data_IF_360228937627
#
_entry.id   IF_360228937627
#
_cell.length_a   1.000
_cell.length_b   1.000
_cell.length_c   1.000
_cell.angle_alpha   90.00
_cell.angle_beta   90.00
_cell.angle_gamma   90.00
#
_symmetry.space_group_name_H-M   'P 1'
#
loop_
_entity.id
_entity.type
_entity.pdbx_description
1 polymer ?
#
# COMPACT_ATOMS: atom_id res chain seq x y z
N UNK A 1 18.74 -11.16 -11.20
CA UNK A 1 18.60 -9.97 -10.82
C UNK A 1 16.99 -9.53 -11.63
N UNK A 2 16.46 -9.42 -10.22
CA UNK A 2 14.63 -9.08 -10.43
C UNK A 2 14.80 -7.47 -10.33
N UNK A 3 14.48 -7.11 -11.83
CA UNK A 3 14.21 -5.73 -12.03
C UNK A 3 13.18 -4.85 -10.86
N UNK A 4 13.70 -3.67 -10.39
CA UNK A 4 13.00 -2.89 -9.26
C UNK A 4 12.24 -2.44 -10.24
N UNK A 5 10.69 -2.98 -10.57
CA UNK A 5 9.86 -2.60 -11.51
C UNK A 5 8.65 -2.43 -10.80
N UNK A 6 8.28 -0.70 -10.78
CA UNK A 6 7.43 -0.52 -10.76
C UNK A 6 5.95 -0.37 -11.56
N UNK A 7 5.15 -1.09 -10.79
CA UNK A 7 4.08 -1.93 -11.85
C UNK A 7 2.74 -0.50 -11.45
N UNK A 8 2.43 0.33 -12.33
CA UNK A 8 1.64 1.20 -12.51
C UNK A 8 -0.11 0.35 -12.21
N UNK A 9 -0.91 0.52 -11.42
CA UNK A 9 -2.29 0.23 -11.53
C UNK A 9 -2.77 0.64 -12.46
N UNK A 10 -4.04 0.13 -13.49
CA UNK A 10 -4.88 0.37 -14.19
C UNK A 10 -6.19 1.02 -13.61
N UNK A 11 -6.64 1.44 -13.52
CA UNK A 11 -7.51 2.19 -12.42
C UNK A 11 -8.68 3.18 -13.34
N UNK A 12 -10.05 2.68 -13.24
CA UNK A 12 -11.00 3.42 -13.91
C UNK A 12 -10.78 5.10 -13.89
N UNK A 13 -11.04 6.31 -14.65
CA UNK A 13 -11.02 7.92 -14.48
C UNK A 13 -12.05 7.82 -12.96
N UNK A 14 -13.48 7.27 -13.09
CA UNK A 14 -14.56 7.34 -12.13
C UNK A 14 -13.66 7.34 -10.89
N UNK A 15 -13.22 6.26 -10.52
CA UNK A 15 -12.55 5.64 -9.49
C UNK A 15 -11.24 6.82 -9.06
N UNK A 16 -10.41 6.96 -10.03
CA UNK A 16 -9.34 7.71 -9.62
C UNK A 16 -9.59 9.18 -9.44
N UNK A 17 -10.88 9.79 -9.77
CA UNK A 17 -11.52 10.94 -9.30
C UNK A 17 -12.25 10.89 -7.52
N UNK A 18 -12.49 9.61 -7.42
CA UNK A 18 -12.90 9.30 -5.68
C UNK A 18 -11.90 9.19 -5.08
N UNK A 19 -11.18 8.33 -5.31
CA UNK A 19 -10.00 8.11 -4.80
C UNK A 19 -8.72 9.28 -4.95
N UNK A 20 -8.63 10.48 -5.30
CA UNK A 20 -8.21 11.66 -5.13
C UNK A 20 -8.83 12.62 -3.92
N UNK A 21 -10.31 12.86 -4.35
CA UNK A 21 -11.23 13.58 -3.47
C UNK A 21 -11.10 12.69 -1.71
N UNK A 22 -10.70 11.60 -2.15
CA UNK A 22 -10.74 10.94 -0.13
C UNK A 22 -9.28 11.37 -0.26
N UNK A 23 -8.24 11.41 -0.51
CA UNK A 23 -6.48 11.78 -0.59
C UNK A 23 -6.49 13.46 0.07
N UNK A 24 -7.28 14.08 -0.80
CA UNK A 24 -7.68 15.70 -0.22
C UNK A 24 -8.02 15.58 0.95
N UNK A 25 -9.03 15.04 1.13
CA UNK A 25 -9.66 15.51 2.24
C UNK A 25 -9.07 14.94 3.67
N UNK A 26 -8.35 13.52 3.58
CA UNK A 26 -7.17 12.69 4.69
C UNK A 26 -6.17 13.36 4.62
N UNK A 27 -5.68 14.70 3.94
CA UNK A 27 -4.27 14.98 3.39
C UNK A 27 -3.04 14.18 3.43
N UNK A 28 -3.60 13.08 3.01
CA UNK A 28 -2.72 11.97 2.50
C UNK A 28 -1.55 12.54 1.36
N UNK A 29 -0.43 11.90 1.42
CA UNK A 29 0.60 12.54 0.16
C UNK A 29 -0.05 12.27 -1.11
N UNK A 30 0.70 13.01 -1.94
CA UNK A 30 -0.32 12.73 -3.81
C UNK A 30 0.29 11.26 -4.05
N UNK A 31 1.24 10.52 -3.58
CA UNK A 31 1.53 9.28 -4.66
C UNK A 31 1.41 8.48 -3.91
N UNK A 32 0.31 7.77 -4.06
CA UNK A 32 -0.36 6.17 -3.34
C UNK A 32 0.65 5.07 -3.76
N UNK A 33 1.30 4.13 -3.11
CA UNK A 33 2.38 3.11 -3.09
C UNK A 33 2.38 2.50 -2.50
N UNK A 34 1.98 1.18 -2.75
CA UNK A 34 2.08 -0.70 -2.21
C UNK A 34 3.01 -0.98 -2.03
N UNK A 35 3.67 -1.52 -1.24
CA UNK A 35 4.62 -2.49 -1.37
C UNK A 35 4.73 -4.27 -1.58
N UNK A 36 5.49 -3.88 -3.20
CA UNK A 36 5.29 -5.33 -3.73
C UNK A 36 5.32 -6.79 -2.81
N UNK A 37 6.06 -6.83 -1.82
CA UNK A 37 6.23 -7.85 -1.01
C UNK A 37 5.01 -8.26 -0.39
N UNK A 38 4.30 -7.27 0.07
CA UNK A 38 3.44 -7.30 0.91
C UNK A 38 2.20 -7.68 -0.17
N UNK A 39 1.77 -6.93 -0.96
CA UNK A 39 1.21 -7.46 -2.25
C UNK A 39 1.43 -8.93 -2.79
N UNK A 40 2.30 -9.41 -2.95
CA UNK A 40 2.63 -10.91 -3.32
C UNK A 40 2.25 -11.65 -2.52
N UNK A 41 2.27 -11.30 -0.94
CA UNK A 41 2.27 -12.28 0.17
C UNK A 41 0.59 -12.74 0.25
N UNK A 42 -0.29 -11.04 0.23
CA UNK A 42 -1.44 -11.12 0.31
C UNK A 42 -2.08 -11.75 -0.92
N UNK A 43 -1.86 -11.80 -1.89
CA UNK A 43 -2.13 -12.25 -3.50
C UNK A 43 -1.70 -13.90 -3.19
N UNK A 44 -0.77 -14.22 -2.37
CA UNK A 44 -0.67 -15.89 -2.26
C UNK A 44 -1.29 -16.26 -1.04
N UNK A 45 -1.81 -15.48 0.14
CA UNK A 45 -2.32 -16.24 0.88
C UNK A 45 -4.07 -16.17 0.68
N UNK A 46 -4.02 -15.42 -0.04
CA UNK A 46 -5.59 -15.71 -0.92
C UNK A 46 -6.05 -16.46 -2.24
N UNK A 47 -5.05 -16.84 -2.28
CA UNK A 47 -4.51 -17.70 -3.85
C UNK A 47 -5.14 -17.29 -5.18
N UNK A 48 -5.04 -16.01 -5.34
CA UNK A 48 -5.21 -15.48 -6.02
C UNK A 48 -4.86 -13.99 -6.41
N UNK A 49 -4.75 -12.95 -7.90
CA UNK A 49 -4.31 -11.83 -8.32
C UNK A 49 -5.53 -10.87 -8.21
N UNK A 50 -4.89 -9.88 -7.19
CA UNK A 50 -5.78 -8.86 -6.53
C UNK A 50 -6.37 -7.56 -7.96
N UNK A 51 -7.32 -7.43 -8.03
CA UNK A 51 -7.27 -6.65 -9.08
C UNK A 51 -7.29 -5.21 -8.92
N UNK A 52 -6.34 -4.57 -10.09
CA UNK A 52 -5.94 -3.31 -9.60
C UNK A 52 -6.67 -2.24 -9.12
N UNK A 53 -7.89 -1.74 -9.18
CA UNK A 53 -8.76 -0.69 -8.94
C UNK A 53 -9.00 -1.02 -7.17
N UNK A 54 -8.53 -2.26 -6.77
CA UNK A 54 -8.79 -2.20 -5.21
C UNK A 54 -7.00 -2.55 -4.61
N UNK A 55 -6.05 -2.83 -5.40
CA UNK A 55 -5.17 -2.03 -4.55
C UNK A 55 -4.81 -0.59 -4.55
N UNK A 56 -5.22 0.05 -5.68
CA UNK A 56 -5.28 1.64 -6.23
C UNK A 56 -6.12 2.31 -4.40
N UNK A 57 -7.43 1.21 -4.62
CA UNK A 57 -7.62 1.81 -3.27
C UNK A 57 -7.42 1.70 -1.84
N UNK A 58 -6.71 0.90 -1.44
CA UNK A 58 -5.62 0.30 -0.49
C UNK A 58 -4.37 1.20 -0.44
N UNK A 59 -4.31 1.49 -1.49
CA UNK A 59 -2.97 2.63 -1.58
C UNK A 59 -3.06 3.85 -1.68
N UNK A 60 -4.58 4.32 -1.93
CA UNK A 60 -5.05 5.47 -1.51
C UNK A 60 -5.84 5.97 -0.23
N UNK A 61 -6.69 4.95 -0.19
CA UNK A 61 -6.32 5.26 1.41
C UNK A 61 -5.89 5.17 2.56
N UNK A 62 -4.89 4.50 2.66
CA UNK A 62 -3.63 3.99 2.79
C UNK A 62 -4.36 2.88 4.00
N UNK A 63 -5.22 2.37 3.96
CA UNK A 63 -5.41 0.98 4.73
C UNK A 63 -4.68 -0.13 4.62
N UNK A 64 -4.33 -0.76 5.95
CA UNK A 64 -3.48 -2.27 5.88
C UNK A 64 -4.63 -3.30 4.59
N UNK A 65 -3.06 -3.49 3.75
CA UNK A 65 -3.68 -4.67 2.67
C UNK A 65 -3.66 -6.02 3.85
N UNK A 66 -3.10 -6.17 4.63
CA UNK A 66 -3.09 -7.25 5.28
C UNK A 66 -5.01 -7.78 5.80
N UNK A 67 -5.47 -6.92 5.96
CA UNK A 67 -6.52 -6.88 6.63
C UNK A 67 -7.98 -7.52 5.35
N UNK A 68 -7.50 -7.58 4.12
CA UNK A 68 -8.80 -8.60 3.01
C UNK A 68 -8.29 -9.58 3.29
N UNK A 69 -7.23 -10.09 4.05
CA UNK A 69 -6.93 -11.82 4.19
C UNK A 69 -7.99 -11.97 5.58
N UNK A 70 -7.86 -11.44 6.06
CA UNK A 70 -8.43 -11.65 7.97
C UNK A 70 -10.23 -11.64 7.05
N UNK A 71 -10.54 -10.50 6.82
CA UNK A 71 -12.02 -10.63 6.38
C UNK A 71 -12.47 -11.03 5.37
N UNK A 72 -11.82 -12.28 4.69
CA UNK A 72 -11.83 -12.63 3.71
C UNK A 72 -12.15 -14.42 4.05
N UNK A 73 -11.17 -14.70 5.05
CA UNK A 73 -10.96 -15.79 5.74
C UNK A 73 -12.54 -15.52 6.91
N UNK A 74 -12.68 -14.80 7.47
CA UNK A 74 -13.67 -14.97 8.43
C UNK A 74 -15.17 -15.19 7.58
N UNK A 75 -15.47 -14.07 6.51
CA UNK A 75 -16.23 -14.54 6.01
C UNK A 75 -16.52 -15.74 5.23
N UNK A 76 -15.18 -16.45 4.65
CA UNK A 76 -15.46 -17.33 3.77
C UNK A 76 -16.36 -18.98 5.31
N UNK A 77 -15.09 -18.51 6.38
CA UNK A 77 -15.99 -19.40 7.54
C UNK A 77 -17.38 -19.66 7.37
N UNK A 78 -18.28 -18.17 7.47
CA UNK A 78 -19.49 -18.19 7.28
C UNK A 78 -20.35 -18.17 5.76
N UNK A 79 -19.21 -18.85 4.88
CA UNK A 79 -19.90 -19.33 4.00
C UNK A 79 -19.27 -18.53 2.39
N UNK A 80 -19.53 -17.35 2.70
CA UNK A 80 -18.96 -16.49 1.46
C UNK A 80 -18.18 -17.10 0.16
N UNK A 81 -19.27 -16.95 -0.84
CA UNK A 81 -18.62 -17.61 -2.24
C UNK A 81 -17.07 -16.83 -2.77
N UNK A 82 -16.05 -18.56 -2.65
CA UNK A 82 -14.85 -18.62 -3.06
C UNK A 82 -14.55 -17.78 -3.73
N UNK A 83 -15.56 -16.86 -5.11
CA UNK A 83 -14.91 -15.50 -6.41
C UNK A 83 -14.59 -14.25 -5.90
N UNK A 84 -15.89 -13.87 -4.62
CA UNK A 84 -15.57 -13.00 -3.72
C UNK A 84 -14.61 -12.27 -2.79
N UNK A 85 -13.89 -10.96 -2.47
CA UNK A 85 -13.04 -10.91 -0.89
C UNK A 85 -13.78 -9.52 -0.48
N UNK A 86 -13.99 -10.30 0.56
CA UNK A 86 -14.25 -9.25 1.43
C UNK A 86 -12.72 -8.10 2.01
N UNK A 87 -13.03 -6.80 1.75
CA UNK A 87 -12.46 -5.81 1.34
C UNK A 87 -12.21 -4.65 3.08
N UNK A 88 -13.54 -4.51 2.69
CA UNK A 88 -14.31 -3.34 3.71
C UNK A 88 -15.53 -3.87 5.18
N UNK A 89 -15.19 -2.97 6.28
CA UNK A 89 -16.29 -3.34 7.04
C UNK A 89 -16.91 -2.14 7.48
N UNK A 90 -18.13 -2.40 7.64
CA UNK A 90 -18.81 -0.95 8.02
C UNK A 90 -19.39 -1.07 9.48
N UNK A 91 -20.33 -0.98 10.09
CA UNK A 91 -20.87 -1.11 11.30
C UNK A 91 -21.99 -1.79 11.30
N UNK A 92 -22.52 -2.35 10.24
CA UNK A 92 -24.20 -2.66 9.79
C UNK A 92 -23.75 -4.06 9.29
N UNK A 93 -21.87 -4.24 8.37
CA UNK A 93 -21.72 -5.18 6.96
C UNK A 93 -20.27 -5.59 6.73
N UNK A 94 -20.20 -6.72 6.06
CA UNK A 94 -19.01 -6.87 5.28
C UNK A 94 -19.23 -6.62 3.88
N UNK A 95 -17.92 -5.47 3.75
CA UNK A 95 -18.44 -5.21 2.02
C UNK A 95 -17.16 -6.09 1.47
N UNK A 96 -17.94 -6.78 0.47
CA UNK A 96 -17.36 -7.54 -0.71
C UNK A 96 -16.96 -6.71 -1.98
N UNK A 97 -16.01 -7.32 -2.83
CA UNK A 97 -15.42 -7.48 -4.16
C UNK A 97 -15.79 -8.10 -5.10
N UNK A 98 -16.21 -8.01 -6.18
CA UNK A 98 -15.81 -9.01 -7.54
C UNK A 98 -14.85 -8.52 -8.50
N UNK A 99 -14.17 -8.86 -9.01
CA UNK A 99 -13.66 -8.32 -10.39
C UNK A 99 -14.57 -8.82 -11.55
N UNK A 100 -15.27 -7.74 -12.21
CA UNK A 100 -15.47 -8.33 -13.36
C UNK A 100 -15.17 -6.92 -14.63
N UNK A 101 -13.97 -7.95 -15.74
CA UNK A 101 -13.24 -7.55 -16.48
C UNK A 101 -12.42 -6.93 -15.95
N UNK A 102 -12.23 -5.01 -16.37
CA UNK A 102 -10.72 -4.09 -16.22
C UNK A 102 -12.01 -3.61 -14.27
N UNK A 103 -13.05 -3.96 -13.94
CA UNK A 103 -13.80 -3.28 -12.77
C UNK A 103 -14.02 -3.81 -12.11
N UNK A 104 -14.36 -3.23 -11.06
CA UNK A 104 -14.28 -3.63 -9.81
C UNK A 104 -16.05 -3.56 -8.67
N UNK A 105 -16.76 -4.41 -8.96
CA UNK A 105 -18.46 -4.66 -8.60
C UNK A 105 -18.21 -4.82 -6.65
N UNK A 106 -18.91 -4.33 -6.04
CA UNK A 106 -19.16 -4.14 -4.52
C UNK A 106 -19.96 -3.98 -4.41
N UNK A 107 -20.90 -5.08 -2.77
CA UNK A 107 -21.61 -4.86 -1.92
C UNK A 107 -21.47 -5.34 -0.90
N UNK A 108 -22.75 -5.16 -0.07
CA UNK A 108 -22.77 -5.78 1.61
C UNK A 108 -23.45 -7.59 1.56
N UNK A 109 -22.10 -8.43 1.73
CA UNK A 109 -22.35 -9.26 2.17
C UNK A 109 -22.99 -9.46 3.70
N UNK A 110 -24.10 -10.24 3.61
CA UNK A 110 -24.68 -10.85 5.00
C UNK A 110 -24.75 -12.59 4.61
N UNK A 111 -24.23 -12.89 5.59
CA UNK A 111 -24.31 -14.83 5.79
C UNK A 111 -25.79 -15.00 5.16
N UNK A 112 -26.93 -14.26 6.05
CA UNK A 112 -27.89 -14.98 5.80
C UNK A 112 -28.40 -14.71 4.66
N UNK A 113 -27.89 -14.51 3.24
CA UNK A 113 -28.43 -13.56 2.42
C UNK A 113 -27.22 -14.28 1.41
N UNK A 114 -27.13 -15.27 1.04
CA UNK A 114 -25.71 -15.76 0.14
C UNK A 114 -25.57 -15.35 -1.12
N UNK A 115 -26.98 -14.82 -2.02
CA UNK A 115 -27.59 -13.97 -3.11
C UNK A 115 -26.83 -12.56 -2.89
N UNK A 116 -25.59 -12.11 -2.00
CA UNK A 116 -25.29 -10.53 -2.41
C UNK A 116 -25.40 -10.36 -3.76
N UNK A 117 -26.29 -9.02 -4.10
CA UNK A 117 -25.79 -8.55 -5.36
C UNK A 117 -25.02 -7.62 -4.97
N UNK A 118 -24.14 -7.58 -6.47
CA UNK A 118 -22.93 -6.26 -6.07
C UNK A 118 -23.39 -5.56 -7.47
N UNK A 119 -24.33 -4.71 -6.45
CA UNK A 119 -24.89 -3.40 -7.75
C UNK A 119 -24.25 -2.36 -7.72
N UNK A 120 -22.94 -1.58 -7.05
CA UNK A 120 -22.11 -0.68 -6.68
C UNK A 120 -21.04 -0.68 -7.43
N UNK A 121 -20.62 -0.05 -8.31
CA UNK A 121 -18.98 -0.29 -8.60
C UNK A 121 -17.97 0.91 -6.99
N UNK A 122 -17.12 0.35 -6.95
CA UNK A 122 -15.91 0.67 -6.23
C UNK A 122 -16.13 2.22 -6.24
N UNK A 123 -16.33 2.97 -6.98
CA UNK A 123 -16.05 4.28 -7.14
C UNK A 123 -17.16 4.65 -6.51
N UNK A 124 -18.22 4.45 -6.42
CA UNK A 124 -19.31 4.52 -5.91
C UNK A 124 -19.52 4.13 -4.64
N UNK A 125 -19.10 3.11 -4.16
CA UNK A 125 -18.80 2.93 -2.44
C UNK A 125 -17.31 3.91 -1.68
N UNK A 126 -16.46 4.12 -2.75
CA UNK A 126 -15.80 4.95 -2.11
C UNK A 126 -16.18 6.49 -1.81
N UNK A 127 -17.00 7.30 -2.75
CA UNK A 127 -17.73 8.40 -2.86
C UNK A 127 -18.55 8.32 -1.31
N UNK A 128 -19.15 7.39 -1.37
CA UNK A 128 -20.48 7.26 -0.39
C UNK A 128 -19.74 6.83 0.80
N UNK A 129 -18.77 6.26 1.23
CA UNK A 129 -18.11 5.87 2.53
C UNK A 129 -16.83 6.64 3.00
N UNK A 130 -16.54 7.60 2.52
CA UNK A 130 -15.53 8.69 2.46
C UNK A 130 -16.14 10.02 2.39
N UNK A 131 -17.17 10.30 1.72
CA UNK A 131 -17.51 11.84 1.99
C UNK A 131 -18.11 12.31 2.86
N UNK A 132 -16.73 12.53 3.86
CA UNK A 132 -16.59 13.35 5.23
C UNK A 132 -16.85 14.33 5.50
N UNK A 133 -17.08 15.07 4.90
CA UNK A 133 -17.34 16.49 5.26
C UNK A 133 -17.54 17.74 3.91
N UNK A 134 -18.69 18.76 4.24
CA UNK A 134 -18.83 19.56 2.88
C UNK A 134 -17.27 19.79 2.37
N UNK A 135 -17.13 20.28 0.91
CA UNK A 135 -16.56 20.41 -0.10
C UNK A 135 -15.58 21.91 0.89
N UNK A 136 -14.02 21.69 0.70
CA UNK A 136 -13.98 23.25 0.76
C UNK A 136 -13.78 23.87 -0.25
N UNK A 137 -13.79 25.04 0.00
CA UNK A 137 -13.70 26.39 -1.50
C UNK A 137 -12.78 26.25 -2.38
N UNK A 138 -11.43 25.72 -1.77
CA UNK A 138 -10.51 25.23 -2.50
C UNK A 138 -10.05 23.85 -3.19
N UNK A 139 -11.16 22.77 -2.78
CA UNK A 139 -11.00 21.61 -2.57
C UNK A 139 -10.28 21.16 -4.45
N UNK A 140 -11.31 21.81 -5.33
CA UNK A 140 -11.24 21.65 -6.82
C UNK A 140 -9.75 21.76 -7.41
N UNK A 141 -9.09 22.79 -6.66
CA UNK A 141 -7.80 23.55 -7.01
C UNK A 141 -6.63 22.05 -6.23
N UNK A 142 -7.27 21.84 -5.02
CA UNK A 142 -6.40 20.74 -4.38
C UNK A 142 -6.55 19.37 -5.37
N UNK A 143 -7.51 19.20 -5.63
CA UNK A 143 -7.65 17.95 -6.76
C UNK A 143 -7.10 17.93 -8.14
N UNK A 144 -6.78 18.91 -8.83
CA UNK A 144 -5.93 19.39 -9.98
C UNK A 144 -4.71 19.22 -9.92
N UNK A 145 -4.40 19.71 -8.56
CA UNK A 145 -2.81 19.76 -8.25
C UNK A 145 -2.62 18.55 -8.28
N UNK A 146 -3.19 17.56 -7.18
CA UNK A 146 -2.91 16.63 -6.91
C UNK A 146 -2.99 15.48 -7.99
N UNK A 147 -3.77 15.18 -9.03
CA UNK A 147 -4.12 14.85 -10.42
C UNK A 147 -2.90 14.71 -11.03
N UNK A 148 -1.86 15.50 -10.93
CA UNK A 148 -0.59 15.86 -11.66
C UNK A 148 -0.17 14.70 -11.41
N UNK A 149 -0.01 14.03 -10.54
CA UNK A 149 1.24 12.99 -9.78
C UNK A 149 0.11 11.49 -8.94
N UNK A 150 -0.68 11.66 -9.08
CA UNK A 150 -1.32 10.61 -8.88
C UNK A 150 -1.57 9.21 -9.79
N UNK A 151 -0.35 8.40 -9.82
CA UNK A 151 -0.48 7.54 -10.32
C UNK A 151 -0.44 6.21 -9.04
N UNK A 152 -0.86 5.71 -8.74
CA UNK A 152 -1.28 4.70 -7.77
C UNK A 152 0.07 3.39 -8.78
N UNK A 153 0.29 3.06 -7.28
CA UNK A 153 1.72 1.62 -8.42
C UNK A 153 2.11 0.64 -7.03
N UNK A 154 2.20 -0.18 -7.46
CA UNK A 154 2.87 -1.27 -6.65
C UNK A 154 4.20 -1.48 -6.56
N UNK A 155 5.13 -0.79 -5.32
CA UNK A 155 6.64 -0.71 -5.94
C UNK A 155 7.29 -1.76 -4.88
N UNK A 156 8.39 -2.71 -5.38
CA UNK A 156 8.96 -2.80 -4.11
C UNK A 156 10.08 -1.37 -3.86
N UNK A 157 9.99 -1.70 -2.39
CA UNK A 157 10.75 -0.98 -1.63
C UNK A 157 12.22 -1.53 -1.57
N UNK A 158 13.13 -0.44 -2.08
CA UNK A 158 14.27 -0.71 -2.25
C UNK A 158 14.41 -1.13 -0.50
N UNK A 159 15.50 -2.16 0.31
CA UNK A 159 15.40 -2.43 1.05
C UNK A 159 16.04 -1.28 2.07
N UNK A 160 15.47 -1.11 2.86
CA UNK A 160 15.55 0.01 3.68
C UNK A 160 16.94 0.03 3.82
N UNK A 161 17.74 0.58 3.89
CA UNK A 161 19.37 0.54 3.91
C UNK A 161 19.72 0.98 5.40
N UNK A 162 20.61 0.34 5.93
CA UNK A 162 21.00 0.94 7.15
C UNK A 162 20.91 1.73 7.31
N UNK A 163 20.57 2.86 8.03
CA UNK A 163 20.60 4.66 7.94
C UNK A 163 21.93 4.90 9.22
N UNK A 164 22.03 3.67 9.91
CA UNK A 164 22.92 4.10 11.12
C UNK A 164 23.87 2.29 11.57
N UNK A 165 24.93 2.81 11.36
CA UNK A 165 25.53 1.06 11.85
C UNK A 165 26.58 1.50 13.32
N UNK A 166 27.12 0.59 13.88
CA UNK A 166 28.31 0.65 14.54
C UNK A 166 29.49 -0.20 14.75
N UNK A 167 30.75 0.52 14.47
CA UNK A 167 32.50 -0.42 14.15
C UNK A 167 32.94 -0.35 15.15
N UNK A 168 33.67 -1.52 15.74
CA UNK A 168 33.90 -1.63 16.70
C UNK A 168 35.71 -0.59 16.32
N UNK A 169 35.77 0.04 15.72
CA UNK A 169 37.19 0.74 16.06
C UNK A 169 36.69 2.31 15.97
N UNK A 170 35.48 2.60 15.33
CA UNK A 170 35.39 3.77 14.67
C UNK A 170 33.86 4.65 15.64
N UNK A 171 33.12 3.38 16.82
CA UNK A 171 32.20 3.88 16.66
C UNK A 171 30.72 3.86 15.97
N UNK A 172 29.40 4.67 16.27
CA UNK A 172 28.20 4.55 16.04
C UNK A 172 28.67 5.76 14.27
N UNK A 173 28.04 5.57 13.47
CA UNK A 173 28.24 6.31 11.83
C UNK A 173 26.84 5.65 11.42
N UNK A 174 26.65 6.77 10.08
CA UNK A 174 25.87 6.77 9.60
C UNK A 174 26.21 6.36 8.12
N UNK A 175 25.17 5.35 7.39
CA UNK A 175 25.71 4.82 6.43
C UNK A 175 25.31 6.07 5.05
N UNK A 176 26.16 6.40 4.02
CA UNK A 176 26.34 7.46 3.33
C UNK A 176 26.04 6.70 1.73
N UNK A 177 26.86 5.61 1.64
CA UNK A 177 26.42 5.02 0.17
C UNK A 177 26.66 3.30 0.65
N UNK A 178 26.65 2.28 -0.44
CA UNK A 178 27.03 1.13 -0.75
C UNK A 178 27.93 0.87 -2.04
N UNK A 179 29.20 0.10 -1.82
CA UNK A 179 29.83 -0.02 -2.98
C UNK A 179 29.56 -1.57 -2.87
N UNK A 180 29.46 -2.29 -4.53
CA UNK A 180 29.71 -3.62 -4.34
C UNK A 180 30.84 -3.91 -5.66
N UNK A 181 31.60 -3.97 -4.89
CA UNK A 181 33.03 -3.86 -6.07
C UNK A 181 33.65 -5.83 -6.05
N UNK A 182 32.81 -6.83 -6.01
CA UNK A 182 33.22 -7.94 -5.47
C UNK A 182 32.95 -8.14 -3.90
N UNK A 183 33.01 -6.98 -2.82
CA UNK A 183 32.56 -6.74 -1.80
C UNK A 183 31.49 -5.89 -1.58
N UNK A 184 30.54 -6.39 -0.52
CA UNK A 184 30.07 -5.73 0.43
C UNK A 184 30.66 -4.34 1.01
N UNK A 185 30.89 -3.27 0.65
CA UNK A 185 31.57 -2.46 1.20
C UNK A 185 30.51 -1.00 1.61
N UNK A 186 30.84 -0.17 2.96
CA UNK A 186 29.51 0.62 3.38
C UNK A 186 30.87 2.17 3.12
N UNK A 187 30.29 3.16 3.03
CA UNK A 187 30.60 4.36 2.84
C UNK A 187 29.91 5.07 4.10
N UNK A 188 30.71 5.15 5.19
CA UNK A 188 30.10 5.56 6.46
C UNK A 188 30.64 6.31 7.16
N UNK A 189 29.62 7.96 7.60
CA UNK A 189 30.32 9.09 8.09
C UNK A 189 30.38 8.91 9.13
N UNK A 190 31.79 8.50 10.27
CA UNK A 190 31.85 8.49 11.55
C UNK A 190 32.16 9.73 12.56
N UNK A 191 32.25 10.02 13.51
CA UNK A 191 32.63 11.53 14.31
C UNK A 191 34.37 11.40 13.86
N UNK A 192 35.13 10.43 13.18
CA UNK A 192 36.51 10.93 13.06
C UNK A 192 36.44 10.46 11.78
N UNK A 193 35.36 10.76 11.03
CA UNK A 193 35.21 11.26 10.09
C UNK A 193 34.97 9.80 8.33
N UNK A 194 34.37 10.14 7.45
CA UNK A 194 34.45 9.40 6.45
C UNK A 194 35.40 8.39 6.19
N UNK A 195 34.80 6.88 6.29
CA UNK A 195 35.75 5.80 6.41
C UNK A 195 34.53 4.83 5.18
N UNK A 196 35.12 4.10 4.38
CA UNK A 196 34.79 2.71 3.90
C UNK A 196 35.18 1.40 4.29
N UNK A 197 34.47 0.94 4.90
CA UNK A 197 34.09 -0.26 5.68
C UNK A 197 33.85 -1.69 5.32
N UNK A 198 33.70 -2.95 5.18
CA UNK A 198 33.34 -3.63 4.92
C UNK A 198 32.01 -4.36 5.45
N UNK A 199 30.85 -4.62 4.97
CA UNK A 199 29.53 -4.69 5.81
C UNK A 199 29.51 -5.52 6.67
N UNK A 200 30.16 -6.51 6.46
CA UNK A 200 30.28 -7.59 7.27
C UNK A 200 30.71 -7.57 8.91
N UNK A 201 31.73 -6.19 9.04
CA UNK A 201 32.38 -5.35 10.19
C UNK A 201 32.17 -4.26 10.50
N UNK A 202 30.10 -4.01 10.33
CA UNK A 202 29.84 -3.25 11.24
C UNK A 202 28.69 -4.26 11.75
N UNK A 203 27.80 -3.66 13.09
CA UNK A 203 26.80 -3.93 13.33
C UNK A 203 25.62 -2.96 12.65
N UNK A 204 24.57 -3.58 12.31
CA UNK A 204 23.48 -2.77 12.22
C UNK A 204 22.62 -1.84 13.35
N UNK A 205 22.31 -0.65 13.19
CA UNK A 205 22.06 -0.41 14.87
C UNK A 205 20.13 0.21 14.35
N UNK A 206 19.23 -0.91 14.20
CA UNK A 206 18.26 -0.75 14.16
C UNK A 206 17.80 0.77 14.80
N UNK A 207 16.94 1.79 13.63
CA UNK A 207 16.36 2.95 13.96
C UNK A 207 14.88 2.52 15.25
N UNK A 208 14.67 1.57 15.14
CA UNK A 208 13.59 0.97 16.48
C UNK A 208 13.91 0.84 17.79
N UNK A 209 14.72 1.77 18.39
CA UNK A 209 15.09 1.68 19.73
C UNK A 209 15.75 3.34 20.00
N UNK A 210 14.97 4.47 19.01
CA UNK A 210 14.86 5.69 19.86
C UNK A 210 13.72 6.13 20.26
N UNK A 211 13.09 5.24 21.21
CA UNK A 211 11.61 5.82 21.85
C UNK A 211 12.02 5.65 23.39
#
# INVERSE_FOLDING_TARGET
MASDRIRFLVVSPTLIDALLLVRVRTRKPPKPILDADTVERVEQALERELPDELLAYFAATGQDLGRIVALTDEARDEGLDPRLLAFARSSSAIWVAKARDAAVQVGPWDPSDPETELDQSLAQFVRRHHDLHPPEHDEPQKIEKARQVFAPCVSRKAPERPSHVSHPKFGEGKVVSEIFDGNHKLVVDFPAGRKTVMARFVQVLDAAKAS
#
